data_IF_342457458673
#
_entry.id   IF_342457458673
#
_cell.length_a   1.000
_cell.length_b   1.000
_cell.length_c   1.000
_cell.angle_alpha   90.00
_cell.angle_beta   90.00
_cell.angle_gamma   90.00
#
_symmetry.space_group_name_H-M   'P 1'
#
loop_
_entity.id
_entity.type
_entity.pdbx_description
1 polymer ?
#
# COMPACT_ATOMS: atom_id res chain seq x y z
N UNK A 1 -12.10 0.98 9.30
CA UNK A 1 -11.48 1.26 8.19
C UNK A 1 -10.02 -0.09 8.63
N UNK A 2 -9.76 -0.43 7.56
CA UNK A 2 -8.60 -1.55 7.56
C UNK A 2 -7.60 -0.75 8.07
N UNK A 3 -6.15 -1.27 8.86
CA UNK A 3 -4.89 -0.63 9.65
C UNK A 3 -4.64 -0.93 7.72
N UNK A 4 -3.36 -0.06 7.49
CA UNK A 4 -2.40 -0.43 6.58
C UNK A 4 -1.64 -1.57 7.25
N UNK A 5 -1.01 -2.60 6.10
CA UNK A 5 -0.67 -3.39 6.55
C UNK A 5 1.19 -3.53 7.70
N UNK A 6 1.79 -2.60 6.81
CA UNK A 6 2.86 -2.24 7.44
C UNK A 6 2.88 -1.36 8.79
N UNK A 7 2.22 -1.02 9.30
CA UNK A 7 1.48 -0.74 10.72
C UNK A 7 0.96 -1.18 11.65
N UNK A 8 0.64 -2.40 11.28
CA UNK A 8 0.04 -4.07 12.33
C UNK A 8 1.70 -4.50 13.66
N UNK A 9 1.06 -4.82 14.40
CA UNK A 9 1.92 -4.92 15.46
C UNK A 9 2.69 -3.53 15.87
N UNK A 10 2.36 -2.60 15.68
CA UNK A 10 3.31 -1.45 16.36
C UNK A 10 3.05 -1.22 18.10
N UNK A 11 1.66 -1.27 18.19
CA UNK A 11 1.42 -1.75 19.98
C UNK A 11 1.04 -2.80 20.11
N UNK A 12 0.82 -3.58 21.12
CA UNK A 12 0.29 -4.87 21.36
C UNK A 12 0.11 -4.86 22.92
N UNK A 13 -0.50 -6.00 23.76
CA UNK A 13 -0.35 -6.37 25.09
C UNK A 13 0.98 -7.32 25.44
N UNK A 14 0.98 -7.38 26.65
CA UNK A 14 1.97 -8.25 27.19
C UNK A 14 1.21 -9.61 28.15
N UNK A 15 -0.01 -9.29 27.60
CA UNK A 15 -0.70 -10.44 28.28
C UNK A 15 -1.29 -11.54 26.90
N UNK A 16 -1.02 -12.80 27.17
CA UNK A 16 -0.71 -13.65 26.22
C UNK A 16 -2.30 -14.28 26.03
N UNK A 17 -3.09 -14.42 26.48
CA UNK A 17 -4.78 -14.53 26.81
C UNK A 17 -5.23 -13.35 25.78
N UNK A 18 -4.88 -12.11 25.61
CA UNK A 18 -5.14 -11.48 24.15
C UNK A 18 -4.95 -11.07 22.92
N UNK A 19 -3.76 -12.39 22.85
CA UNK A 19 -2.83 -12.44 21.62
C UNK A 19 -2.65 -11.06 20.51
N UNK A 20 -2.62 -9.90 21.16
CA UNK A 20 -2.16 -8.52 20.85
C UNK A 20 -0.58 -8.88 20.54
N UNK A 21 0.20 -8.67 19.07
CA UNK A 21 1.63 -8.94 19.48
C UNK A 21 1.98 -7.48 19.30
N UNK A 22 3.46 -7.22 19.67
CA UNK A 22 4.05 -6.19 19.02
C UNK A 22 5.42 -6.32 18.64
N UNK A 23 6.10 -5.21 17.90
CA UNK A 23 7.06 -5.50 16.97
C UNK A 23 8.22 -4.62 17.79
N UNK A 24 7.93 -3.95 18.52
CA UNK A 24 8.56 -2.74 19.30
C UNK A 24 8.57 -2.73 20.53
N UNK A 25 8.06 -4.02 21.28
CA UNK A 25 7.72 -4.22 22.92
C UNK A 25 7.28 -2.99 23.20
N UNK A 26 6.27 -2.62 22.62
CA UNK A 26 5.36 -1.52 22.79
C UNK A 26 3.73 -2.13 23.70
N UNK A 27 3.63 -1.76 24.73
CA UNK A 27 2.83 -2.37 25.38
C UNK A 27 1.35 -1.72 25.75
N UNK A 28 0.24 -1.71 25.87
CA UNK A 28 -0.72 -1.44 26.22
C UNK A 28 -0.95 -1.07 28.01
N UNK A 29 -0.20 -2.20 28.56
CA UNK A 29 -0.27 -1.97 30.04
C UNK A 29 1.64 -1.14 30.47
N UNK A 30 1.64 -0.74 29.26
CA UNK A 30 3.02 0.36 29.76
C UNK A 30 2.37 1.62 29.85
N UNK A 31 1.28 1.92 29.73
CA UNK A 31 0.62 3.36 30.04
C UNK A 31 0.04 3.20 31.02
N UNK A 32 0.99 4.32 32.26
CA UNK A 32 0.45 4.80 33.56
C UNK A 32 -0.53 4.67 34.27
N UNK A 33 -0.82 4.21 35.06
CA UNK A 33 -2.61 4.32 35.22
C UNK A 33 -3.76 3.96 34.67
N UNK A 34 -3.50 2.62 33.71
CA UNK A 34 -4.53 1.93 33.01
C UNK A 34 -3.93 0.38 33.61
N UNK A 35 -5.09 -0.24 34.30
CA UNK A 35 -4.25 -1.70 35.07
C UNK A 35 -5.36 -2.37 33.84
N UNK A 36 -5.02 -3.73 33.94
CA UNK A 36 -5.55 -4.91 33.09
C UNK A 36 -6.94 -5.11 33.52
N UNK A 37 -7.78 -4.97 34.77
CA UNK A 37 -9.10 -4.79 35.01
C UNK A 37 -9.47 -3.70 34.29
N UNK A 38 -9.01 -2.41 34.70
CA UNK A 38 -9.42 -1.54 33.16
C UNK A 38 -9.87 -1.58 32.11
N UNK A 39 -8.98 -2.16 31.31
CA UNK A 39 -8.79 -2.96 30.60
C UNK A 39 -9.94 -3.98 30.14
N UNK A 40 -10.35 -4.75 31.17
CA UNK A 40 -11.49 -5.59 31.04
C UNK A 40 -12.66 -5.01 31.11
N UNK A 41 -12.76 -4.25 32.14
CA UNK A 41 -13.91 -3.64 32.38
C UNK A 41 -14.36 -2.73 31.03
N UNK A 42 -13.44 -2.12 30.57
CA UNK A 42 -14.03 -1.12 29.08
C UNK A 42 -14.38 -1.74 27.78
N UNK A 43 -13.64 -2.87 27.71
CA UNK A 43 -14.14 -4.28 26.98
C UNK A 43 -15.36 -4.67 26.65
N UNK A 44 -16.07 -4.21 25.71
CA UNK A 44 -18.08 -4.35 25.92
C UNK A 44 -18.37 -5.62 25.54
N UNK A 45 -20.02 -5.68 25.98
CA UNK A 45 -20.46 -6.91 25.39
C UNK A 45 -19.96 -6.90 23.14
N UNK A 46 -19.93 -5.24 22.61
CA UNK A 46 -19.81 -5.54 21.21
C UNK A 46 -18.46 -6.06 20.94
N UNK A 47 -17.43 -6.99 21.81
CA UNK A 47 -16.00 -7.17 21.15
C UNK A 47 -16.34 -8.75 21.91
N UNK A 48 -16.04 -9.41 20.84
CA UNK A 48 -15.72 -11.13 21.00
C UNK A 48 -14.70 -11.66 22.28
N UNK A 49 -13.85 -10.43 22.56
CA UNK A 49 -12.68 -11.01 23.18
C UNK A 49 -11.72 -9.48 23.58
N UNK A 50 -11.37 -9.46 24.93
CA UNK A 50 -10.15 -8.58 24.98
C UNK A 50 -9.33 -7.78 24.22
N UNK A 51 -9.05 -8.93 23.61
CA UNK A 51 -7.72 -8.37 21.93
C UNK A 51 -8.76 -8.23 20.96
N UNK A 52 -9.87 -8.28 20.81
CA UNK A 52 -10.55 -7.91 19.59
C UNK A 52 -10.50 -5.99 19.96
N UNK A 53 -10.61 -5.70 21.36
CA UNK A 53 -10.78 -4.58 21.84
C UNK A 53 -9.84 -3.95 21.99
N UNK A 54 -8.59 -4.34 22.13
CA UNK A 54 -7.12 -4.00 22.14
C UNK A 54 -6.91 -3.37 20.56
N UNK A 55 -7.24 -4.41 20.15
CA UNK A 55 -6.66 -4.09 18.16
C UNK A 55 -7.48 -3.17 17.53
N UNK A 56 -9.25 -3.08 18.39
CA UNK A 56 -9.70 -1.88 17.44
C UNK A 56 -8.74 -0.59 17.69
N UNK A 57 -9.06 -0.18 19.14
CA UNK A 57 -8.46 0.46 19.61
C UNK A 57 -7.11 1.38 19.54
N UNK A 58 -6.04 0.55 19.51
CA UNK A 58 -4.83 0.62 18.92
C UNK A 58 -4.80 0.72 17.08
N UNK A 59 -5.88 0.14 16.39
CA UNK A 59 -5.87 0.80 14.66
C UNK A 59 -6.70 2.23 14.79
N UNK A 60 -7.61 2.12 15.66
CA UNK A 60 -8.17 3.74 15.68
C UNK A 60 -7.17 4.78 16.20
N UNK A 61 -6.48 4.70 17.12
CA UNK A 61 -5.37 5.87 17.64
C UNK A 61 -4.17 5.69 16.59
N UNK A 62 -3.32 4.61 15.81
CA UNK A 62 -2.88 4.86 14.38
C UNK A 62 -3.66 5.25 13.67
N UNK A 63 -4.73 5.21 12.95
CA UNK A 63 -5.55 6.05 12.12
C UNK A 63 -5.28 7.58 12.50
N UNK A 64 -5.63 8.01 13.94
CA UNK A 64 -5.50 8.93 14.05
C UNK A 64 -4.67 9.90 13.70
N UNK A 65 -3.58 9.12 14.47
CA UNK A 65 -2.04 9.72 14.05
C UNK A 65 -1.56 9.59 12.80
N UNK A 66 -1.82 8.74 12.05
CA UNK A 66 -1.56 9.24 10.10
C UNK A 66 -2.54 10.26 9.61
N UNK A 67 -4.00 10.26 10.19
CA UNK A 67 -4.44 11.10 9.48
C UNK A 67 -4.25 12.63 9.69
N UNK A 68 -3.64 12.80 11.06
CA UNK A 68 -2.91 13.77 11.45
C UNK A 68 -1.94 14.10 11.23
N UNK A 69 -1.13 13.62 10.67
CA UNK A 69 0.49 13.29 10.06
C UNK A 69 -0.21 13.77 8.71
N UNK A 70 -0.79 13.23 7.87
CA UNK A 70 -1.41 13.47 6.72
C UNK A 70 -1.66 14.77 6.10
N UNK A 71 -2.56 15.42 7.23
CA UNK A 71 -2.62 17.07 6.95
C UNK A 71 -1.63 17.86 7.00
N UNK A 72 -0.34 17.37 7.61
CA UNK A 72 0.27 18.36 7.48
C UNK A 72 1.08 18.04 5.91
N UNK A 73 1.38 17.17 5.78
CA UNK A 73 2.33 16.59 3.88
C UNK A 73 1.50 17.03 2.97
N UNK A 74 0.35 16.70 3.57
CA UNK A 74 -0.84 16.80 2.27
C UNK A 74 -0.58 18.31 0.93
N UNK A 75 0.00 19.04 1.83
CA UNK A 75 0.10 20.55 1.27
C UNK A 75 1.26 20.38 0.11
N UNK A 76 1.98 19.15 0.38
CA UNK A 76 3.26 19.39 -0.72
C UNK A 76 3.58 18.02 -1.25
N UNK A 77 2.42 16.86 -1.09
CA UNK A 77 2.14 15.22 -1.71
C UNK A 77 1.03 15.37 -2.48
N UNK A 78 1.62 14.98 -3.65
CA UNK A 78 0.92 14.57 -4.85
C UNK A 78 -0.06 13.33 -4.53
N UNK A 79 -1.09 13.36 -4.23
CA UNK A 79 -2.46 12.25 -3.89
C UNK A 79 -2.67 11.94 -5.11
N UNK A 80 -2.60 10.45 -5.47
CA UNK A 80 -2.98 9.84 -7.09
C UNK A 80 -2.59 10.31 -8.56
N UNK A 81 -1.18 11.07 -8.03
CA UNK A 81 -0.38 11.61 -9.38
C UNK A 81 0.09 10.10 -10.06
N UNK A 82 -0.45 9.98 -11.21
CA UNK A 82 -0.09 9.12 -12.17
C UNK A 82 2.04 9.70 -11.86
N UNK A 83 2.89 8.81 -11.74
CA UNK A 83 4.39 9.16 -11.89
C UNK A 83 5.04 8.73 -13.39
N UNK A 84 4.23 7.14 -13.44
CA UNK A 84 4.53 6.74 -14.93
C UNK A 84 3.40 5.76 -15.52
N UNK A 85 3.38 5.65 -16.48
CA UNK A 85 2.51 4.98 -17.27
C UNK A 85 3.38 3.82 -18.26
N UNK A 86 2.62 2.83 -18.05
CA UNK A 86 3.40 1.48 -18.46
C UNK A 86 2.06 0.64 -19.78
N UNK A 87 2.68 0.16 -20.50
CA UNK A 87 1.97 -0.65 -21.78
C UNK A 87 2.65 -1.50 -22.20
N UNK A 88 2.01 -2.93 -22.42
CA UNK A 88 2.31 -4.13 -23.10
C UNK A 88 1.77 -4.96 -23.71
N UNK A 89 2.04 -4.89 -24.88
CA UNK A 89 1.55 -5.92 -25.79
C UNK A 89 0.44 -4.29 -26.67
N UNK A 90 0.05 -5.02 -27.70
CA UNK A 90 -0.61 -4.20 -29.05
C UNK A 90 -1.62 -4.88 -29.45
N UNK A 91 -2.64 -4.34 -29.82
CA UNK A 91 -3.78 -4.96 -30.80
C UNK A 91 -3.58 -4.88 -31.99
N UNK A 92 -2.70 -6.84 -32.77
CA UNK A 92 -2.37 -6.39 -33.91
C UNK A 92 -3.07 -6.49 -35.38
N UNK A 93 -2.68 -5.66 -36.24
CA UNK A 93 -3.79 -4.73 -37.22
C UNK A 93 -3.36 -6.24 -38.64
N UNK A 94 -3.99 -7.12 -38.03
CA UNK A 94 -3.64 -7.87 -39.73
C UNK A 94 -4.02 -9.59 -38.70
N UNK A 95 -3.82 -10.09 -39.56
CA UNK A 95 -3.64 -11.90 -39.35
C UNK A 95 -2.87 -12.05 -38.05
N UNK A 96 -3.56 -12.86 -36.85
CA UNK A 96 -3.26 -13.17 -35.79
C UNK A 96 -2.32 -14.08 -35.73
N UNK A 97 -1.08 -14.61 -35.24
CA UNK A 97 -0.11 -15.63 -34.91
C UNK A 97 -0.17 -15.62 -33.45
N UNK A 98 -0.76 -17.49 -33.25
CA UNK A 98 -0.80 -18.00 -32.13
C UNK A 98 0.63 -18.47 -32.16
N UNK A 99 0.98 -19.19 -30.48
CA UNK A 99 2.15 -19.94 -30.41
C UNK A 99 1.45 -21.21 -30.74
N UNK A 100 2.11 -22.25 -30.90
CA UNK A 100 1.29 -23.36 -31.07
C UNK A 100 2.32 -24.04 -29.70
N UNK A 101 3.16 -24.21 -28.74
CA UNK A 101 3.74 -24.40 -27.48
C UNK A 101 3.75 -23.51 -27.07
N UNK A 102 2.72 -23.58 -25.46
CA UNK A 102 2.37 -22.71 -24.28
C UNK A 102 3.31 -22.95 -23.46
N UNK A 103 4.24 -22.31 -22.49
CA UNK A 103 4.99 -22.95 -21.52
C UNK A 103 3.96 -22.69 -20.87
N UNK A 104 4.02 -23.03 -19.07
CA UNK A 104 3.32 -22.67 -17.81
C UNK A 104 3.66 -22.23 -17.07
N UNK A 105 2.70 -20.82 -16.40
CA UNK A 105 3.23 -19.62 -16.06
C UNK A 105 3.51 -18.55 -16.97
N UNK A 106 3.29 -18.73 -18.21
CA UNK A 106 3.27 -17.67 -19.09
C UNK A 106 2.77 -16.17 -18.70
N UNK A 107 3.13 -14.60 -19.22
CA UNK A 107 2.38 -13.85 -18.83
C UNK A 107 3.22 -12.58 -19.32
N UNK A 108 3.20 -11.62 -18.29
CA UNK A 108 4.02 -10.11 -18.61
C UNK A 108 4.52 -9.98 -16.98
N UNK A 109 5.57 -9.58 -17.17
CA UNK A 109 6.30 -9.23 -15.72
C UNK A 109 6.27 -7.40 -15.46
N UNK A 110 5.95 -6.50 -14.47
CA UNK A 110 5.95 -5.66 -14.40
C UNK A 110 7.38 -5.64 -13.62
N UNK A 111 8.87 -4.83 -13.56
CA UNK A 111 9.67 -5.12 -12.69
C UNK A 111 10.08 -3.54 -12.51
N UNK A 112 10.74 -3.17 -10.90
CA UNK A 112 10.78 -1.78 -10.63
C UNK A 112 11.96 -1.60 -10.75
N UNK A 113 12.57 -0.46 -11.93
CA UNK A 113 13.79 0.38 -11.78
C UNK A 113 14.53 0.39 -10.56
N UNK A 114 14.18 2.06 -10.22
CA UNK A 114 14.15 2.72 -9.08
C UNK A 114 12.84 2.80 -8.14
N UNK A 115 13.37 2.70 -6.88
CA UNK A 115 13.08 3.27 -5.79
C UNK A 115 12.25 4.64 -5.67
N UNK A 116 10.70 4.58 -5.51
CA UNK A 116 10.48 5.29 -5.29
C UNK A 116 9.50 5.09 -4.13
N UNK A 117 9.65 5.75 -3.00
CA UNK A 117 9.60 5.16 -1.22
C UNK A 117 7.61 5.18 -1.20
N UNK A 118 7.18 6.26 -2.19
CA UNK A 118 5.44 6.60 -1.60
C UNK A 118 4.67 6.00 -3.09
N UNK A 119 4.88 5.55 -3.90
CA UNK A 119 4.30 4.95 -5.45
C UNK A 119 3.62 3.34 -4.76
N UNK A 120 2.54 3.40 -5.52
CA UNK A 120 2.33 1.93 -6.13
C UNK A 120 1.98 1.33 -7.39
N UNK A 121 2.33 0.55 -7.39
CA UNK A 121 1.73 0.17 -8.75
C UNK A 121 0.13 -0.12 -8.74
N UNK A 122 -0.76 0.27 -10.23
CA UNK A 122 -2.04 0.15 -10.00
C UNK A 122 -2.25 -0.77 -11.39
N UNK A 123 -2.53 -1.65 -11.31
CA UNK A 123 -3.13 -2.46 -12.41
C UNK A 123 -4.38 -3.19 -12.45
N UNK A 124 -5.64 -2.00 -13.29
CA UNK A 124 -6.72 -1.74 -12.88
C UNK A 124 -7.36 -2.60 -14.15
N UNK A 125 -7.18 -3.36 -15.32
CA UNK A 125 -7.45 -4.50 -15.86
C UNK A 125 -6.56 -4.51 -16.71
N UNK A 126 -6.60 -5.91 -17.30
CA UNK A 126 -5.86 -6.71 -18.89
C UNK A 126 -6.47 -7.02 -19.66
N UNK A 127 -6.57 -7.05 -21.27
CA UNK A 127 -6.97 -7.56 -22.04
C UNK A 127 -6.27 -8.92 -22.94
N UNK A 128 -6.89 -10.25 -22.89
CA UNK A 128 -6.12 -11.42 -23.31
C UNK A 128 -6.64 -12.09 -24.60
N UNK A 129 -5.69 -12.16 -25.45
CA UNK A 129 -5.96 -12.48 -26.28
C UNK A 129 -5.58 -13.84 -27.04
N UNK A 130 -6.22 -14.80 -27.54
CA UNK A 130 -6.40 -16.11 -26.97
C UNK A 130 -7.00 -16.69 -28.52
N UNK A 131 -6.78 -17.98 -28.62
CA UNK A 131 -7.31 -18.58 -29.97
C UNK A 131 -8.50 -18.94 -29.70
N UNK A 132 -8.96 -19.37 -28.39
CA UNK A 132 -9.97 -20.66 -28.12
C UNK A 132 -11.10 -19.81 -26.99
N UNK A 133 -12.33 -20.04 -27.05
CA UNK A 133 -13.43 -19.42 -25.65
C UNK A 133 -13.22 -20.57 -25.10
N UNK A 134 -13.18 -20.22 -23.74
CA UNK A 134 -13.61 -21.04 -22.55
C UNK A 134 -13.68 -20.14 -21.02
N UNK A 135 -13.34 -20.68 -19.77
CA UNK A 135 -13.33 -20.47 -18.83
C UNK A 135 -11.63 -20.57 -18.58
N UNK A 136 -10.65 -19.27 -18.00
CA UNK A 136 -9.73 -19.19 -17.54
C UNK A 136 -9.54 -18.71 -16.25
N UNK A 137 -7.97 -19.08 -15.86
CA UNK A 137 -7.94 -18.01 -14.87
C UNK A 137 -6.86 -17.22 -14.81
N UNK A 138 -6.57 -15.94 -14.28
CA UNK A 138 -5.76 -15.63 -14.18
C UNK A 138 -5.08 -15.44 -13.15
N UNK A 139 -3.57 -15.35 -12.87
CA UNK A 139 -3.21 -15.55 -11.56
C UNK A 139 -2.18 -13.87 -11.45
N UNK A 140 -2.54 -13.26 -10.45
CA UNK A 140 -1.36 -11.89 -10.13
C UNK A 140 -0.76 -12.30 -9.14
N UNK A 141 0.56 -11.97 -9.06
CA UNK A 141 1.03 -11.84 -8.12
C UNK A 141 2.16 -11.00 -7.99
N UNK A 142 2.89 -10.92 -6.66
CA UNK A 142 3.47 -10.01 -6.24
C UNK A 142 5.30 -10.64 -5.43
N UNK A 143 6.15 -9.90 -5.79
CA UNK A 143 7.79 -10.50 -4.95
C UNK A 143 7.17 -10.51 -3.40
N UNK A 144 6.04 -9.79 -2.94
CA UNK A 144 6.02 -9.46 -1.61
C UNK A 144 5.02 -10.50 -0.99
N UNK A 145 4.28 -11.16 -1.94
CA UNK A 145 3.56 -12.75 -1.53
C UNK A 145 2.09 -12.63 -1.65
N UNK A 146 1.65 -11.13 -2.24
CA UNK A 146 0.08 -10.95 -2.54
C UNK A 146 0.19 -11.66 -3.85
N UNK A 147 -1.16 -12.70 -3.51
CA UNK A 147 -1.60 -13.25 -4.71
C UNK A 147 -3.31 -13.27 -4.88
N UNK A 148 -3.35 -12.78 -6.07
CA UNK A 148 -5.05 -12.83 -6.59
C UNK A 148 -5.27 -13.66 -7.68
N UNK A 149 -6.38 -14.45 -8.01
CA UNK A 149 -6.70 -15.24 -8.78
C UNK A 149 -8.20 -14.88 -9.05
N UNK A 150 -8.38 -14.70 -10.75
CA UNK A 150 -9.16 -14.33 -11.74
C UNK A 150 -9.73 -14.68 -12.37
N UNK A 151 -11.01 -15.72 -11.63
CA UNK A 151 -11.87 -16.36 -13.30
C UNK A 151 -12.05 -15.40 -14.09
N UNK A 152 -12.12 -15.45 -15.72
CA UNK A 152 -12.57 -14.86 -16.80
C UNK A 152 -13.03 -15.84 -17.94
N UNK A 153 -13.93 -15.52 -18.94
CA UNK A 153 -14.31 -16.24 -20.14
C UNK A 153 -13.57 -15.71 -21.11
N UNK A 154 -12.81 -16.08 -21.53
CA UNK A 154 -12.12 -15.56 -22.90
C UNK A 154 -13.01 -15.98 -23.98
N UNK A 155 -12.85 -15.33 -25.46
CA UNK A 155 -13.44 -15.04 -26.41
C UNK A 155 -12.32 -14.83 -27.99
N UNK A 156 -12.34 -16.27 -28.22
CA UNK A 156 -11.48 -16.49 -29.80
C UNK A 156 -11.57 -15.52 -30.67
N UNK A 157 -10.06 -14.96 -30.56
CA UNK A 157 -9.55 -14.25 -31.52
C UNK A 157 -10.28 -12.47 -31.10
N UNK A 158 -10.84 -12.09 -30.00
CA UNK A 158 -11.05 -11.13 -29.37
C UNK A 158 -10.43 -11.06 -28.42
N UNK A 159 -9.47 -9.83 -27.74
CA UNK A 159 -9.18 -9.35 -26.25
C UNK A 159 -10.17 -9.27 -25.50
N UNK A 160 -10.58 -10.30 -24.40
CA UNK A 160 -11.49 -10.78 -23.57
C UNK A 160 -10.65 -9.57 -22.63
N UNK A 161 -11.11 -8.29 -21.86
CA UNK A 161 -10.93 -7.78 -20.75
C UNK A 161 -10.97 -8.53 -19.11
N UNK A 162 -10.46 -8.20 -18.51
CA UNK A 162 -10.73 -9.20 -16.95
C UNK A 162 -9.96 -8.18 -15.98
N UNK A 163 -10.98 -7.63 -15.18
CA UNK A 163 -10.33 -6.33 -14.14
C UNK A 163 -9.62 -7.32 -13.40
N UNK A 164 -8.78 -6.52 -13.12
CA UNK A 164 -7.91 -7.25 -12.01
C UNK A 164 -7.56 -6.67 -10.76
N UNK A 165 -8.17 -5.05 -10.81
CA UNK A 165 -7.62 -4.21 -9.69
C UNK A 165 -6.44 -4.34 -8.70
N UNK A 166 -5.81 -4.76 -9.24
CA UNK A 166 -4.53 -5.13 -8.45
C UNK A 166 -3.37 -3.94 -8.08
N UNK A 167 -3.23 -3.84 -6.91
CA UNK A 167 -2.17 -2.79 -6.27
C UNK A 167 -1.21 -3.71 -5.48
N UNK A 168 0.17 -2.64 -5.48
CA UNK A 168 0.92 -3.33 -4.73
C UNK A 168 2.21 -2.59 -4.72
N UNK A 169 3.02 -2.31 -3.54
CA UNK A 169 4.10 -1.51 -3.74
C UNK A 169 5.16 -2.30 -3.46
N UNK A 170 5.06 -3.64 -4.21
CA UNK A 170 5.98 -4.95 -4.60
C UNK A 170 7.14 -4.32 -5.58
N UNK A 171 8.22 -5.30 -5.75
CA UNK A 171 9.52 -4.32 -6.83
C UNK A 171 9.10 -4.91 -8.35
N UNK A 172 8.46 -6.43 -8.38
CA UNK A 172 7.98 -7.14 -9.38
C UNK A 172 6.20 -7.33 -9.23
N UNK A 173 5.49 -7.65 -10.25
CA UNK A 173 3.79 -8.03 -10.12
C UNK A 173 4.06 -8.80 -11.69
N UNK A 174 3.41 -9.62 -11.35
CA UNK A 174 3.33 -11.25 -12.54
C UNK A 174 1.83 -10.84 -12.83
N UNK A 175 1.64 -11.47 -14.30
CA UNK A 175 0.26 -11.75 -14.52
C UNK A 175 0.29 -12.70 -15.73
N UNK A 176 -0.34 -14.05 -15.03
CA UNK A 176 -0.26 -14.92 -15.63
C UNK A 176 -1.20 -16.18 -16.05
N UNK A 177 -1.05 -16.60 -17.11
CA UNK A 177 -1.96 -18.02 -17.30
C UNK A 177 -1.20 -19.36 -17.10
N UNK A 178 -2.22 -20.37 -16.49
CA UNK A 178 -1.69 -21.78 -16.48
C UNK A 178 -1.78 -22.54 -17.25
N UNK A 179 -2.91 -22.38 -18.00
CA UNK A 179 -3.15 -23.16 -18.75
C UNK A 179 -2.81 -23.37 -20.20
N UNK A 180 -1.79 -24.83 -20.29
CA UNK A 180 -0.99 -24.52 -21.07
C UNK A 180 -1.90 -25.41 -22.70
N UNK A 181 -3.23 -25.61 -22.37
CA UNK A 181 -4.48 -25.89 -23.91
C UNK A 181 -4.65 -24.69 -24.57
N UNK A 182 -4.50 -23.07 -23.51
CA UNK A 182 -5.17 -22.28 -24.63
C UNK A 182 -3.87 -21.97 -25.57
N UNK A 183 -4.03 -21.63 -26.50
CA UNK A 183 -2.87 -20.84 -27.69
C UNK A 183 -3.30 -18.98 -27.27
N UNK A 184 -2.46 -18.60 -27.12
CA UNK A 184 -2.20 -17.00 -27.09
C UNK A 184 -1.63 -16.58 -27.75
N UNK A 185 -2.24 -15.25 -27.87
CA UNK A 185 -1.53 -14.29 -29.69
C UNK A 185 0.06 -13.86 -28.97
N UNK A 186 1.17 -14.46 -30.34
CA UNK A 186 2.02 -13.81 -30.32
C UNK A 186 2.50 -12.32 -30.65
N UNK A 187 2.22 -11.31 -29.08
CA UNK A 187 2.54 -9.83 -28.96
C UNK A 187 3.49 -9.06 -28.48
N UNK A 188 4.43 -8.69 -29.43
CA UNK A 188 5.80 -8.22 -28.83
C UNK A 188 5.68 -6.98 -27.47
N UNK A 189 6.40 -7.20 -26.62
CA UNK A 189 6.17 -6.15 -25.63
C UNK A 189 6.68 -4.97 -25.66
N UNK A 190 7.06 -4.21 -27.10
CA UNK A 190 7.81 -2.71 -26.99
C UNK A 190 6.76 -2.41 -28.49
N UNK A 191 6.32 -1.21 -28.72
CA UNK A 191 5.73 -0.62 -29.72
C UNK A 191 6.90 -0.67 -30.80
N UNK A 192 6.13 -0.19 -31.90
CA UNK A 192 6.72 -0.15 -33.80
C UNK A 192 7.82 0.76 -33.15
N UNK A 193 8.93 -0.01 -33.70
CA UNK A 193 10.65 0.07 -33.46
C UNK A 193 11.20 -0.11 -32.74
N UNK A 194 11.07 -1.43 -31.31
CA UNK A 194 11.82 -2.54 -30.81
C UNK A 194 11.90 -1.71 -29.91
N UNK A 195 12.11 -0.38 -29.57
CA UNK A 195 11.96 0.22 -28.13
C UNK A 195 10.71 -0.20 -27.16
N UNK A 196 11.14 -0.58 -25.97
CA UNK A 196 10.33 -1.01 -25.02
C UNK A 196 9.14 0.85 -25.05
N UNK A 197 7.77 0.55 -24.88
CA UNK A 197 7.59 1.95 -24.91
C UNK A 197 7.36 2.49 -23.63
N UNK A 198 8.52 2.85 -22.59
CA UNK A 198 8.61 2.51 -21.12
C UNK A 198 10.06 4.01 -21.61
N UNK A 199 9.82 4.59 -22.30
CA UNK A 199 11.35 5.18 -22.80
C UNK A 199 10.58 6.91 -22.43
N UNK A 200 9.77 6.84 -20.86
CA UNK A 200 9.65 8.39 -20.83
C UNK A 200 11.12 8.20 -19.99
N UNK A 201 11.49 9.51 -19.92
CA UNK A 201 13.39 9.87 -19.37
C UNK A 201 13.14 9.83 -17.77
N UNK A 202 12.04 8.85 -17.32
CA UNK A 202 11.59 8.44 -15.57
C UNK A 202 11.48 7.21 -15.73
N UNK A 203 11.12 6.72 -16.29
CA UNK A 203 11.25 4.91 -16.19
C UNK A 203 10.98 4.16 -15.48
N UNK A 204 10.06 4.53 -14.46
CA UNK A 204 10.42 3.83 -12.70
C UNK A 204 10.21 2.44 -13.02
N UNK A 205 9.62 1.82 -14.33
CA UNK A 205 9.30 0.35 -14.00
C UNK A 205 9.72 0.08 -15.41
N UNK A 206 9.67 -1.54 -15.25
CA UNK A 206 9.77 -1.76 -16.56
C UNK A 206 8.97 -3.04 -17.20
N UNK A 207 8.09 -3.25 -18.06
CA UNK A 207 7.35 -4.39 -18.65
C UNK A 207 8.05 -5.26 -19.40
N UNK A 208 8.22 -6.51 -19.31
CA UNK A 208 8.43 -7.87 -20.22
C UNK A 208 7.57 -8.55 -20.31
N UNK A 209 7.78 -9.66 -21.10
CA UNK A 209 6.98 -11.32 -21.15
C UNK A 209 8.09 -12.35 -20.26
N UNK A 210 6.99 -12.64 -19.77
CA UNK A 210 7.17 -13.67 -19.29
C UNK A 210 7.23 -15.16 -19.59
N UNK A 211 7.88 -16.37 -19.67
CA UNK A 211 7.30 -17.55 -19.95
C UNK A 211 7.75 -18.22 -18.81
N UNK A 212 7.52 -18.29 -17.61
CA UNK A 212 7.44 -19.20 -16.23
C UNK A 212 8.97 -19.25 -16.13
N UNK A 213 9.79 -19.01 -16.52
CA UNK A 213 11.42 -18.79 -16.07
C UNK A 213 12.23 -17.56 -16.29
N UNK A 214 11.78 -16.57 -17.27
CA UNK A 214 12.77 -15.96 -17.73
C UNK A 214 11.84 -14.33 -18.39
N UNK A 215 12.61 -13.65 -18.32
CA UNK A 215 12.14 -12.19 -19.25
C UNK A 215 11.86 -12.46 -21.03
N UNK A 216 10.98 -12.61 -21.94
CA UNK A 216 10.93 -12.76 -23.23
C UNK A 216 10.35 -11.36 -23.92
N UNK A 217 10.28 -11.45 -25.24
CA UNK A 217 10.11 -10.15 -25.60
C UNK A 217 8.83 -10.70 -26.33
N UNK A 218 8.07 -11.68 -26.02
CA UNK A 218 6.27 -11.91 -26.05
C UNK A 218 5.31 -11.32 -24.69
N UNK A 219 4.45 -10.89 -24.85
CA UNK A 219 3.47 -11.03 -24.04
C UNK A 219 2.34 -12.08 -23.79
N UNK A 220 2.47 -12.99 -24.92
CA UNK A 220 1.53 -14.28 -24.37
C UNK A 220 0.02 -13.70 -24.79
N UNK A 221 -0.09 -12.74 -25.72
CA UNK A 221 -1.43 -12.54 -25.79
C UNK A 221 -1.75 -11.36 -24.67
N UNK A 222 -1.30 -10.68 -23.31
CA UNK A 222 -1.79 -9.86 -22.85
C UNK A 222 -1.48 -8.28 -23.53
N UNK A 223 -2.29 -7.47 -23.09
CA UNK A 223 -2.50 -6.27 -23.72
C UNK A 223 -2.71 -5.65 -22.38
N UNK A 224 -1.64 -4.93 -21.92
CA UNK A 224 -1.87 -4.72 -20.17
C UNK A 224 -1.77 -2.94 -20.26
N UNK A 225 -2.13 -1.94 -19.18
CA UNK A 225 -1.98 -0.70 -19.54
C UNK A 225 -1.62 -0.67 -17.49
N UNK A 226 -0.47 -0.28 -17.07
CA UNK A 226 -0.36 0.06 -15.41
C UNK A 226 -0.04 1.31 -15.54
N UNK A 227 -0.27 1.57 -14.25
CA UNK A 227 -0.12 2.82 -13.73
C UNK A 227 0.60 3.16 -12.42
N UNK A 228 2.28 3.28 -12.24
CA UNK A 228 2.30 3.65 -11.08
C UNK A 228 2.30 5.47 -10.47
N UNK A 229 1.27 5.12 -9.38
CA UNK A 229 0.65 6.76 -8.74
C UNK A 229 1.19 6.56 -7.24
N UNK A 230 1.42 7.91 -7.24
CA UNK A 230 1.89 8.42 -5.44
C UNK A 230 0.13 8.01 -4.49
N UNK A 231 0.78 7.84 -3.56
CA UNK A 231 -0.18 7.02 -2.14
C UNK A 231 0.43 7.42 -0.72
N UNK A 232 -0.23 7.99 -0.38
CA UNK A 232 -0.39 8.65 1.03
C UNK A 232 -0.53 7.99 1.95
N UNK A 233 -1.11 6.83 1.82
CA UNK A 233 -0.88 5.71 3.18
C UNK A 233 0.46 5.19 3.22
N UNK A 234 1.62 4.84 1.72
CA UNK A 234 2.57 4.85 2.18
C UNK A 234 4.10 5.80 3.33
N UNK A 235 3.53 7.35 3.14
CA UNK A 235 4.27 7.94 4.30
C UNK A 235 4.18 7.06 5.53
N UNK A 236 3.35 7.11 5.80
CA UNK A 236 3.08 6.54 7.21
C UNK A 236 3.67 5.33 7.70
N UNK A 237 3.79 4.35 5.81
CA UNK A 237 4.91 2.85 6.85
C UNK A 237 6.58 3.76 7.05
N UNK A 238 6.92 4.82 6.11
CA UNK A 238 8.40 5.22 6.52
C UNK A 238 8.37 5.54 8.13
N UNK A 239 7.13 6.15 8.65
CA UNK A 239 7.73 6.02 10.23
C UNK A 239 7.16 5.43 11.25
N UNK A 240 7.42 4.05 10.74
CA UNK A 240 6.90 2.87 10.94
C UNK A 240 7.73 2.69 12.38
N UNK A 241 9.34 2.88 12.02
CA UNK A 241 10.37 2.78 12.84
C UNK A 241 10.67 4.16 13.38
N UNK A 242 9.97 5.21 13.59
CA UNK A 242 10.33 6.23 14.15
C UNK A 242 9.97 6.18 15.32
N UNK A 243 10.66 6.51 16.30
CA UNK A 243 10.40 6.32 18.11
C UNK A 243 9.13 7.53 18.22
N UNK A 244 8.92 8.54 17.63
CA UNK A 244 8.23 9.78 17.82
C UNK A 244 7.23 9.19 17.51
N UNK A 245 6.79 8.42 16.07
CA UNK A 245 5.86 8.00 15.55
C UNK A 245 5.09 6.95 16.71
N UNK A 246 6.04 5.87 16.93
CA UNK A 246 5.73 5.04 18.10
C UNK A 246 5.07 5.46 19.12
N UNK A 247 5.57 6.37 19.50
CA UNK A 247 5.26 7.15 20.61
C UNK A 247 3.96 7.83 20.93
N UNK A 248 4.44 8.69 19.50
CA UNK A 248 2.42 9.36 19.61
C UNK A 248 1.56 8.63 19.53
N UNK A 249 1.28 7.01 18.68
CA UNK A 249 0.48 6.06 18.48
C UNK A 249 0.57 5.42 19.50
N UNK A 250 1.52 4.94 20.52
CA UNK A 250 0.69 5.14 21.89
C UNK A 250 0.07 5.82 23.12
N UNK A 251 0.47 7.22 23.39
CA UNK A 251 0.29 8.33 23.94
C UNK A 251 -1.54 8.29 23.43
N UNK A 252 -1.81 8.70 22.06
CA UNK A 252 -3.22 8.52 21.67
C UNK A 252 -3.89 7.51 21.97
N UNK A 253 -3.26 6.32 21.52
CA UNK A 253 -4.33 5.23 22.62
C UNK A 253 -4.56 5.36 24.09
N UNK A 254 -3.66 5.74 24.95
CA UNK A 254 -3.67 6.24 26.01
C UNK A 254 -4.27 6.92 26.37
N UNK A 255 -4.86 8.81 25.54
CA UNK A 255 -6.14 9.38 25.76
C UNK A 255 -7.72 8.41 25.40
N UNK A 256 -7.30 7.72 24.48
CA UNK A 256 -8.47 7.02 23.78
C UNK A 256 -8.86 6.40 24.86
N UNK A 257 -7.95 5.38 25.46
CA UNK A 257 -8.82 4.46 26.53
C UNK A 257 -9.01 5.31 27.99
N UNK A 258 -8.59 6.37 28.32
CA UNK A 258 -8.63 7.07 29.33
C UNK A 258 -10.17 7.49 29.29
N UNK A 259 -10.57 8.32 28.16
CA UNK A 259 -11.67 8.79 28.05
C UNK A 259 -12.68 7.98 27.75
N UNK A 260 -12.65 7.08 26.80
CA UNK A 260 -13.64 5.43 27.48
C UNK A 260 -13.52 5.23 28.92
N UNK A 261 -12.77 4.99 29.79
CA UNK A 261 -13.03 4.81 30.92
C UNK A 261 -13.48 5.73 31.99
N UNK A 262 -13.21 6.86 31.95
CA UNK A 262 -14.24 8.15 32.00
C UNK A 262 -15.46 8.08 31.69
N UNK A 263 -15.81 7.83 30.94
CA UNK A 263 -16.98 8.10 30.15
C UNK A 263 -18.08 7.03 30.35
N UNK A 264 -17.23 5.69 30.24
CA UNK A 264 -18.17 4.33 30.86
C UNK A 264 -19.20 4.45 32.12
N UNK A 265 -20.63 3.89 31.75
CA UNK A 265 -21.34 4.08 32.20
C UNK A 265 -21.38 2.93 33.24
N UNK A 266 -20.15 1.54 32.89
CA UNK A 266 -19.99 0.31 33.67
C UNK A 266 -18.74 0.60 34.72
N UNK A 267 -18.36 1.41 34.65
CA UNK A 267 -16.96 1.97 35.74
C UNK A 267 -17.91 2.23 37.07
N UNK A 268 -17.66 1.66 37.67
CA UNK A 268 -19.10 1.91 38.96
C UNK A 268 -18.09 2.91 39.60
N UNK A 269 -18.82 3.75 40.61
CA UNK A 269 -17.59 4.40 41.54
C UNK A 269 -16.73 4.04 42.39
N UNK A 270 -16.73 2.35 42.47
CA UNK A 270 -15.83 1.54 43.02
C UNK A 270 -14.43 1.50 42.17
N UNK A 271 -14.53 1.26 40.62
CA UNK A 271 -13.71 1.21 39.73
C UNK A 271 -13.01 2.51 39.33
N UNK A 272 -13.73 3.43 39.50
CA UNK A 272 -13.11 4.90 39.48
C UNK A 272 -12.83 5.63 40.81
N UNK A 273 -11.71 4.41 40.97
CA UNK A 273 -10.87 5.20 42.33
C UNK A 273 -10.28 6.69 41.68
N UNK A 274 -10.77 7.96 41.94
CA UNK A 274 -9.72 9.04 41.50
C UNK A 274 -9.92 9.13 40.10
N UNK A 275 -11.70 9.43 40.19
CA UNK A 275 -11.64 10.08 38.51
C UNK A 275 -10.96 11.36 37.88
N UNK A 276 -10.67 12.58 38.79
CA UNK A 276 -9.91 13.45 38.65
C UNK A 276 -8.16 13.13 38.76
N UNK A 277 -7.45 11.96 38.90
CA UNK A 277 -6.50 11.73 38.50
C UNK A 277 -6.66 10.81 37.30
N UNK A 278 -7.72 10.23 36.69
CA UNK A 278 -7.60 10.00 35.50
C UNK A 278 -7.90 10.98 34.55
N UNK A 279 -8.74 12.42 34.88
CA UNK A 279 -8.52 13.41 34.10
C UNK A 279 -7.15 13.96 33.82
N UNK A 280 -6.23 14.21 35.12
CA UNK A 280 -5.22 14.61 34.97
C UNK A 280 -4.34 13.79 34.25
N UNK A 281 -4.35 12.50 33.87
CA UNK A 281 -3.23 11.49 33.50
C UNK A 281 -3.82 11.74 32.36
N UNK A 282 -5.02 11.53 31.46
CA UNK A 282 -5.59 11.80 30.18
C UNK A 282 -4.81 13.36 29.69
N UNK A 283 -4.94 14.08 30.24
CA UNK A 283 -4.49 15.61 29.61
C UNK A 283 -2.83 15.62 29.73
N UNK A 284 -2.09 14.48 30.53
CA UNK A 284 -0.80 14.35 30.60
C UNK A 284 -0.04 13.40 28.61
N UNK A 285 -1.16 12.70 28.89
CA UNK A 285 -1.05 11.99 27.43
C UNK A 285 -1.16 12.61 26.41
N UNK A 286 -2.09 14.01 26.79
CA UNK A 286 -2.88 14.81 25.83
C UNK A 286 -1.25 15.50 25.15
N UNK A 287 -0.67 16.33 25.96
CA UNK A 287 0.48 17.20 26.24
C UNK A 287 1.74 16.48 25.40
N UNK A 288 1.84 14.84 25.97
CA UNK A 288 2.90 14.28 25.77
C UNK A 288 2.92 13.90 23.89
N UNK A 289 1.47 13.53 23.86
CA UNK A 289 1.26 13.17 21.87
C UNK A 289 1.04 14.35 21.36
N UNK A 290 0.88 15.81 21.58
CA UNK A 290 1.04 16.78 21.18
C UNK A 290 2.59 17.68 20.63
N UNK A 291 3.60 16.97 21.78
CA UNK A 291 4.46 16.81 21.83
C UNK A 291 5.24 16.11 21.00
N UNK A 292 4.52 14.67 20.88
CA UNK A 292 5.34 13.84 20.02
C UNK A 292 5.03 14.00 18.66
N UNK A 293 4.01 14.70 18.23
CA UNK A 293 3.27 15.54 16.52
C UNK A 293 3.94 16.32 16.87
N UNK A 294 4.70 17.04 16.73
CA UNK A 294 5.55 18.43 16.61
C UNK A 294 6.64 17.75 16.37
N UNK A 295 7.69 16.81 17.23
CA UNK A 295 8.61 16.23 16.52
C UNK A 295 8.62 15.60 15.44
N UNK A 296 7.82 14.70 15.30
CA UNK A 296 7.24 13.94 14.33
C UNK A 296 6.95 14.93 12.96
N UNK A 297 6.35 15.69 13.39
CA UNK A 297 6.00 16.92 11.83
C UNK A 297 7.68 17.56 11.68
N UNK A 298 8.73 17.42 12.35
CA UNK A 298 9.84 18.31 12.02
C UNK A 298 11.06 16.71 11.48
N UNK A 299 10.48 15.79 11.78
CA UNK A 299 11.40 14.76 11.03
C UNK A 299 10.87 14.20 9.69
N UNK A 300 9.28 14.43 9.86
CA UNK A 300 8.52 14.65 8.40
C UNK A 300 9.38 15.46 7.76
N UNK A 301 9.18 16.84 8.10
CA UNK A 301 10.07 17.54 6.93
C UNK A 301 11.40 17.14 6.21
N UNK A 302 12.10 16.75 7.38
CA UNK A 302 13.42 16.56 7.26
C UNK A 302 13.52 14.81 6.39
N UNK A 303 12.45 13.95 6.29
CA UNK A 303 12.61 12.99 5.59
C UNK A 303 12.23 13.09 4.22
N UNK A 304 11.25 13.76 4.14
CA UNK A 304 10.13 14.04 2.94
C UNK A 304 11.15 15.23 1.76
N UNK A 305 12.20 15.66 2.50
CA UNK A 305 13.18 16.86 2.03
C UNK A 305 14.47 15.77 1.13
N UNK A 306 14.12 14.87 1.16
CA UNK A 306 15.27 13.67 0.61
C UNK A 306 15.08 13.51 -0.88
N UNK A 307 15.85 13.77 -1.95
CA UNK A 307 15.58 13.60 -3.41
C UNK A 307 15.38 12.48 -4.01
N UNK A 308 14.57 11.82 -3.08
CA UNK A 308 14.19 10.24 -4.14
C UNK A 308 12.81 10.00 -4.36
N UNK A 309 11.92 11.23 -3.96
CA UNK A 309 10.41 10.85 -4.33
C UNK A 309 9.77 12.09 -5.38
N UNK A 310 9.28 11.78 -6.29
CA UNK A 310 8.75 12.27 -7.18
C UNK A 310 7.33 12.99 -6.60
N UNK A 311 6.94 11.94 -5.27
CA UNK A 311 5.40 12.27 -4.91
C UNK A 311 4.92 13.39 -4.29
N UNK A 312 6.62 13.99 -4.04
CA UNK A 312 6.16 14.89 -2.95
C UNK A 312 6.78 16.42 -3.66
N UNK A 313 6.27 17.18 -3.96
CA UNK A 313 6.37 18.35 -4.35
C UNK A 313 7.17 19.33 -3.86
N UNK A 314 8.45 19.42 -4.31
CA UNK A 314 9.50 20.38 -4.02
C UNK A 314 8.98 21.67 -4.05
N UNK A 315 8.69 22.72 -2.80
CA UNK A 315 8.80 24.39 -3.08
C UNK A 315 9.48 24.95 -4.39
N UNK A 316 9.01 24.92 -5.63
CA UNK A 316 9.20 25.93 -6.20
C UNK A 316 10.59 25.53 -7.04
N UNK A 317 11.73 24.80 -6.85
CA UNK A 317 12.56 24.79 -7.75
C UNK A 317 13.16 23.59 -8.90
N UNK A 318 12.55 22.78 -8.23
CA UNK A 318 12.52 21.29 -9.65
C UNK A 318 11.11 21.85 -10.47
N UNK A 319 10.52 22.44 -10.37
CA UNK A 319 9.05 22.57 -11.13
C UNK A 319 9.88 23.23 -12.74
N UNK A 320 10.94 24.34 -12.11
CA UNK A 320 11.38 25.02 -13.20
C UNK A 320 12.42 24.32 -14.16
N UNK A 321 13.29 23.27 -13.35
CA UNK A 321 14.29 22.65 -13.85
C UNK A 321 13.95 21.18 -14.96
N UNK A 322 12.22 20.96 -14.56
CA UNK A 322 11.92 20.08 -15.79
C UNK A 322 11.28 20.94 -16.61
N UNK A 323 10.43 21.64 -16.59
CA UNK A 323 10.14 22.96 -17.84
C UNK A 323 11.11 23.41 -18.66
N UNK A 324 12.83 23.33 -18.23
CA UNK A 324 13.64 23.95 -19.11
C UNK A 324 14.10 22.78 -19.28
N UNK A 325 14.36 21.71 -19.11
CA UNK A 325 14.52 20.50 -20.09
C UNK A 325 13.65 20.54 -20.78
N UNK A 326 12.22 20.22 -20.73
CA UNK A 326 10.74 19.88 -22.01
C UNK A 326 10.92 21.06 -23.09
N UNK A 327 11.56 22.55 -22.70
CA UNK A 327 12.11 23.59 -23.67
C UNK A 327 13.08 23.50 -24.37
N UNK A 328 13.99 22.66 -24.55
CA UNK A 328 15.23 22.54 -25.17
C UNK A 328 15.64 22.04 -26.69
N UNK A 329 14.18 20.92 -26.60
CA UNK A 329 14.23 19.71 -27.34
C UNK A 329 13.68 20.62 -29.02
N UNK A 330 12.85 22.12 -28.67
CA UNK A 330 12.59 22.57 -29.93
C UNK A 330 13.27 23.74 -30.23
N UNK A 331 14.50 23.34 -30.44
CA UNK A 331 15.64 24.07 -31.83
C UNK A 331 16.18 23.33 -32.49
#
# INVERSE_FOLDING_TARGET
MNLINCLRNIIGSNNPAWNVPSDFNLYVESLPGLSRADIVAMADSDYQTTGDFIQDKVSFAMNMVVAELSQWIIQDFRQNSVLDRMKAGKYPTGVIAYNTAQPLDRGIKFTRRKNDDYGLLVIPYVKVLVNNSGLNTLTIRDNIGQVKNVNFTAVAGIPTEVNTDFITDGGEAYLTLDNASLLTAELKVGGCCNRPYNESNVGLWRVSGWDGSGEVDNTFGFIAEAQYQCDQSQIACIFRNSVSFQQACLYRLGVDLLDELINTVRANSKTIHNKEEKIELRNKFENDYERRMEILRVEARTMLSRPRTNCIACNGTRYAETQRQSKGYYR
#
